data_IF_171556657916
#
_entry.id   IF_171556657916
#
_cell.length_a   1.000
_cell.length_b   1.000
_cell.length_c   1.000
_cell.angle_alpha   90.00
_cell.angle_beta   90.00
_cell.angle_gamma   90.00
#
_symmetry.space_group_name_H-M   'P 1'
#
loop_
_entity.id
_entity.type
_entity.pdbx_description
1 polymer ?
#
# COMPACT_ATOMS: atom_id res chain seq x y z
N UNK A 1 15.67 6.55 23.97
CA UNK A 1 15.80 5.53 22.32
C UNK A 1 14.94 6.75 21.81
N UNK A 2 15.21 6.75 20.05
CA UNK A 2 13.92 6.67 19.50
C UNK A 2 12.82 6.19 19.26
N UNK A 3 11.56 6.31 19.47
CA UNK A 3 10.27 5.28 19.35
C UNK A 3 10.08 5.27 18.28
N UNK A 4 10.31 3.73 18.05
CA UNK A 4 10.27 3.20 16.82
C UNK A 4 9.13 3.05 15.84
N UNK A 5 8.51 3.72 14.97
CA UNK A 5 6.71 3.38 14.40
C UNK A 5 6.70 2.52 13.18
N UNK A 6 5.85 1.39 12.88
CA UNK A 6 5.44 0.90 12.16
C UNK A 6 4.55 0.87 11.13
N UNK A 7 5.01 1.28 9.81
CA UNK A 7 3.85 1.65 8.34
C UNK A 7 3.79 0.65 7.45
N UNK A 8 2.66 -0.30 7.27
CA UNK A 8 2.64 -1.22 5.86
C UNK A 8 1.33 -0.98 5.02
N UNK A 9 1.28 -0.77 3.79
CA UNK A 9 0.25 -0.75 3.02
C UNK A 9 -0.05 -2.06 2.04
N UNK A 10 -1.49 -2.72 2.26
CA UNK A 10 -1.64 -3.53 1.42
C UNK A 10 -2.76 -3.37 0.56
N UNK A 11 -2.39 -3.67 -0.74
CA UNK A 11 -3.11 -3.60 -2.09
C UNK A 11 -4.33 -4.41 -1.55
N UNK A 12 -6.00 -3.88 -1.66
CA UNK A 12 -6.95 -4.41 -2.14
C UNK A 12 -7.18 -5.00 -3.51
N UNK A 13 -6.62 -6.27 -3.30
CA UNK A 13 -6.51 -6.73 -5.15
C UNK A 13 -6.87 -8.08 -4.66
N UNK A 14 -8.00 -8.93 -5.29
CA UNK A 14 -8.70 -9.86 -4.44
C UNK A 14 -8.91 -10.57 -3.68
N UNK A 15 -9.12 -11.24 -2.63
CA UNK A 15 -9.63 -11.83 -1.87
C UNK A 15 -8.22 -12.49 -1.28
N UNK A 16 -7.57 -11.89 0.14
CA UNK A 16 -6.01 -12.45 0.67
C UNK A 16 -6.60 -14.32 1.05
N UNK A 17 -4.96 -15.12 0.36
CA UNK A 17 -4.96 -16.33 0.47
C UNK A 17 -4.42 -16.87 2.01
N UNK A 18 -4.23 -18.07 1.90
CA UNK A 18 -2.71 -18.42 3.20
C UNK A 18 -1.70 -17.59 2.72
N UNK A 19 -1.45 -17.41 1.54
CA UNK A 19 -0.42 -16.93 1.51
C UNK A 19 0.56 -15.52 2.03
N UNK A 20 -0.67 -14.82 1.83
CA UNK A 20 -0.71 -13.34 2.14
C UNK A 20 -0.69 -14.00 4.00
N UNK A 21 -2.06 -14.48 4.49
CA UNK A 21 -2.08 -14.39 5.83
C UNK A 21 -0.68 -14.97 6.68
N UNK A 22 0.15 -15.98 6.01
CA UNK A 22 1.52 -16.27 6.59
C UNK A 22 2.54 -15.54 6.20
N UNK A 23 2.57 -14.85 5.43
CA UNK A 23 3.41 -13.84 4.85
C UNK A 23 3.54 -12.13 5.06
N UNK A 24 2.55 -12.29 5.90
CA UNK A 24 2.41 -10.82 6.59
C UNK A 24 1.28 -10.36 7.16
N UNK A 25 0.20 -10.83 7.13
CA UNK A 25 -0.86 -10.50 8.05
C UNK A 25 -0.23 -10.54 9.32
N UNK A 26 -0.62 -12.25 9.65
CA UNK A 26 -0.37 -12.86 10.55
C UNK A 26 0.64 -11.89 11.70
N UNK A 27 1.92 -11.41 11.12
CA UNK A 27 3.19 -11.23 11.65
C UNK A 27 2.49 -9.81 12.35
N UNK A 28 1.53 -9.01 11.40
CA UNK A 28 1.15 -7.47 11.62
C UNK A 28 0.07 -8.10 12.53
N UNK A 29 -0.49 -8.79 13.18
CA UNK A 29 -1.30 -9.34 14.12
C UNK A 29 -0.40 -9.36 15.25
N UNK A 30 0.95 -10.42 15.06
CA UNK A 30 1.56 -10.24 16.55
C UNK A 30 2.33 -9.45 17.06
N UNK A 31 2.56 -8.35 15.65
CA UNK A 31 3.50 -7.39 15.99
C UNK A 31 2.73 -6.22 16.81
N UNK A 32 1.22 -6.33 16.85
CA UNK A 32 0.24 -5.26 17.61
C UNK A 32 0.76 -4.64 18.56
N UNK A 33 1.22 -3.48 19.24
CA UNK A 33 1.41 -3.19 20.45
C UNK A 33 3.20 -3.62 20.69
N UNK A 34 3.62 -3.74 20.00
CA UNK A 34 5.28 -3.61 19.78
C UNK A 34 6.15 -2.68 19.66
N UNK A 35 5.41 -1.61 19.00
CA UNK A 35 6.11 -0.46 18.70
C UNK A 35 4.87 0.85 19.16
N UNK A 36 5.37 2.10 19.26
CA UNK A 36 4.62 2.90 20.01
C UNK A 36 3.61 3.87 19.20
N UNK A 37 3.75 3.47 17.68
CA UNK A 37 2.47 3.54 16.67
C UNK A 37 2.68 2.75 15.62
N UNK A 38 1.27 1.81 15.75
CA UNK A 38 1.78 1.35 14.11
C UNK A 38 0.38 1.44 13.32
N UNK A 39 0.66 1.41 12.20
CA UNK A 39 -0.20 2.02 11.15
C UNK A 39 -0.35 1.16 9.79
N UNK A 40 -1.38 0.36 9.80
CA UNK A 40 -1.50 -0.52 8.48
C UNK A 40 -2.42 0.15 7.33
N UNK A 41 -2.27 0.61 6.49
CA UNK A 41 -3.53 1.18 5.11
C UNK A 41 -3.73 0.14 4.37
N UNK A 42 -5.28 0.06 3.80
CA UNK A 42 -5.64 -0.61 2.50
C UNK A 42 -5.10 0.72 1.20
N UNK A 43 -4.24 0.34 0.46
CA UNK A 43 -3.33 1.12 -0.30
C UNK A 43 -4.41 1.32 -1.94
N UNK A 44 -5.42 1.39 -1.47
CA UNK A 44 -5.99 1.54 -2.53
C UNK A 44 -6.07 2.44 -4.06
N UNK A 45 -5.04 3.30 -3.82
CA UNK A 45 -4.64 4.44 -4.69
C UNK A 45 -3.67 2.98 -5.63
N UNK A 46 -2.79 2.97 -4.88
CA UNK A 46 -1.73 1.35 -5.33
C UNK A 46 -2.32 0.70 -6.30
N UNK A 47 -3.51 0.17 -5.93
CA UNK A 47 -4.59 -0.66 -6.27
C UNK A 47 -4.70 -0.30 -7.93
N UNK A 48 -5.38 0.81 -8.12
CA UNK A 48 -5.41 1.79 -9.27
C UNK A 48 -4.91 1.67 -10.49
N UNK A 49 -3.62 1.52 -9.96
CA UNK A 49 -2.16 1.17 -11.07
C UNK A 49 -2.61 -0.47 -12.08
N UNK A 50 -3.37 -1.10 -11.13
CA UNK A 50 -3.51 -2.62 -12.09
C UNK A 50 -5.03 -2.63 -12.31
N UNK A 51 -5.72 -2.38 -11.40
CA UNK A 51 -7.40 -2.61 -11.32
C UNK A 51 -7.76 -1.77 -11.81
N UNK A 52 -8.75 -2.06 -13.25
CA UNK A 52 -9.85 -1.12 -13.40
C UNK A 52 -11.06 -0.40 -13.23
N UNK A 53 -11.48 -1.95 -12.81
CA UNK A 53 -12.88 -2.16 -11.72
C UNK A 53 -12.78 -1.16 -10.99
N UNK A 54 -13.36 -0.09 -10.80
CA UNK A 54 -13.69 1.43 -9.40
C UNK A 54 -14.48 0.31 -8.27
N UNK A 55 -15.78 -0.41 -8.45
CA UNK A 55 -16.47 -0.98 -7.74
C UNK A 55 -15.61 -2.11 -6.90
N UNK A 56 -14.77 -2.83 -7.72
CA UNK A 56 -14.15 -4.16 -6.86
C UNK A 56 -13.08 -3.56 -6.27
N UNK A 57 -12.51 -2.62 -6.09
CA UNK A 57 -11.46 -1.82 -5.54
C UNK A 57 -12.49 -1.10 -3.83
N UNK A 58 -13.42 -0.59 -4.45
CA UNK A 58 -14.65 -0.38 -3.02
C UNK A 58 -15.17 -1.46 -2.28
N UNK A 59 -15.37 -2.47 -2.65
CA UNK A 59 -15.34 -4.11 -2.13
C UNK A 59 -14.39 -4.52 -1.34
N UNK A 60 -13.04 -5.00 -2.58
CA UNK A 60 -12.07 -5.49 -1.97
C UNK A 60 -11.60 -4.44 -0.63
N UNK A 61 -11.54 -3.23 -0.36
CA UNK A 61 -11.05 -2.43 0.39
C UNK A 61 -11.65 -2.59 1.67
N UNK A 62 -13.09 -2.69 1.60
CA UNK A 62 -13.85 -3.22 2.97
C UNK A 62 -13.36 -4.54 3.37
N UNK A 63 -13.27 -5.56 2.09
CA UNK A 63 -13.43 -7.10 2.90
C UNK A 63 -11.51 -7.12 3.41
N UNK A 64 -10.86 -6.54 2.79
CA UNK A 64 -9.40 -6.65 3.37
C UNK A 64 -9.44 -5.82 4.89
N UNK A 65 -10.14 -5.10 4.81
CA UNK A 65 -10.46 -4.32 6.63
C UNK A 65 -10.82 -5.38 7.47
N UNK A 66 -12.23 -5.89 6.78
CA UNK A 66 -13.06 -7.46 7.78
C UNK A 66 -11.84 -8.22 7.89
N UNK A 67 -11.17 -8.99 6.82
CA UNK A 67 -10.09 -9.76 7.09
C UNK A 67 -9.07 -9.45 8.46
N UNK A 68 -8.74 -8.09 8.34
CA UNK A 68 -7.79 -7.81 9.74
C UNK A 68 -8.51 -7.98 10.73
N UNK A 69 -9.92 -7.23 11.00
CA UNK A 69 -10.62 -7.53 12.05
C UNK A 69 -10.58 -9.12 12.41
N UNK A 70 -11.08 -9.59 11.58
CA UNK A 70 -10.96 -11.24 11.79
C UNK A 70 -10.39 -12.03 12.44
N UNK A 71 -8.85 -11.91 12.14
CA UNK A 71 -7.98 -12.17 11.96
C UNK A 71 -7.46 -11.65 13.97
N UNK A 72 -7.85 -10.78 14.22
CA UNK A 72 -7.94 -10.70 15.37
C UNK A 72 -6.43 -9.00 15.43
N UNK A 73 -6.57 -8.25 14.52
CA UNK A 73 -6.44 -6.86 14.30
C UNK A 73 -6.95 -5.78 15.28
N UNK A 74 -6.57 -5.30 16.54
CA UNK A 74 -6.99 -4.32 17.25
C UNK A 74 -6.42 -3.18 16.90
N UNK A 75 -7.82 -2.20 16.33
CA UNK A 75 -8.20 -0.73 15.92
C UNK A 75 -7.12 0.02 17.26
N UNK A 76 -7.40 -0.60 18.62
CA UNK A 76 -6.56 0.21 19.66
C UNK A 76 -5.49 0.14 19.96
N UNK A 77 -4.76 -0.71 19.25
CA UNK A 77 -3.03 -0.58 19.28
C UNK A 77 -2.93 -0.16 17.73
N UNK A 78 -3.56 -0.36 17.00
CA UNK A 78 -3.24 -0.58 15.11
C UNK A 78 -4.20 1.16 14.85
N UNK A 79 -3.55 1.60 14.17
CA UNK A 79 -4.25 2.68 13.17
C UNK A 79 -4.45 1.62 11.64
N UNK A 80 -5.53 1.05 11.65
CA UNK A 80 -6.26 0.71 10.16
C UNK A 80 -7.06 1.62 9.65
N UNK A 81 -6.28 2.15 8.71
CA UNK A 81 -6.83 3.46 7.69
C UNK A 81 -6.92 2.84 5.98
N UNK A 82 -7.64 3.41 5.44
CA UNK A 82 -8.31 3.67 3.21
C UNK A 82 -6.95 4.60 2.93
N UNK A 83 -5.68 4.18 2.33
CA UNK A 83 -5.35 5.03 1.39
C UNK A 83 -5.64 6.74 1.46
N UNK A 84 -6.64 6.75 0.27
CA UNK A 84 -7.40 7.32 -0.17
C UNK A 84 -8.19 8.47 0.73
N UNK A 85 -8.48 8.05 1.79
CA UNK A 85 -8.65 8.99 3.03
C UNK A 85 -8.39 9.79 3.83
N UNK A 86 -7.05 10.14 3.06
CA UNK A 86 -5.96 10.75 4.28
C UNK A 86 -5.36 11.79 2.64
N UNK A 87 -5.47 12.45 2.08
CA UNK A 87 -5.91 13.17 1.27
C UNK A 87 -4.08 14.00 1.16
N UNK A 88 -3.41 14.53 2.15
CA UNK A 88 -2.30 14.58 2.52
C UNK A 88 -1.32 13.57 1.67
N UNK A 89 -1.24 12.53 1.70
CA UNK A 89 -0.58 11.42 0.92
C UNK A 89 -0.38 11.92 -0.81
N UNK A 90 -1.32 11.95 -1.34
CA UNK A 90 -1.39 12.78 -2.67
C UNK A 90 -0.69 13.51 -2.87
N UNK A 91 -1.04 15.36 -1.93
CA UNK A 91 -0.34 16.41 -1.77
C UNK A 91 1.53 16.04 -2.09
N UNK A 92 1.54 15.28 -0.95
CA UNK A 92 3.14 15.21 -0.76
C UNK A 92 3.49 14.37 -1.83
N UNK A 93 2.89 13.34 -2.39
CA UNK A 93 3.96 12.56 -3.22
C UNK A 93 3.42 13.72 -4.73
N UNK A 94 2.59 14.94 -4.75
CA UNK A 94 3.35 15.84 -5.65
C UNK A 94 4.42 16.61 -5.46
N UNK A 95 4.75 17.07 -4.30
CA UNK A 95 6.05 17.45 -3.78
C UNK A 95 7.24 16.45 -4.41
N UNK A 96 6.98 15.47 -3.66
CA UNK A 96 8.12 13.97 -4.35
C UNK A 96 8.37 14.00 -5.33
N UNK A 97 7.60 14.26 -6.57
CA UNK A 97 7.68 14.04 -7.62
C UNK A 97 8.21 15.13 -8.59
N UNK A 98 8.90 16.41 -7.79
CA UNK A 98 9.42 17.93 -8.06
C UNK A 98 10.78 17.41 -7.54
N UNK A 99 11.11 16.00 -6.69
CA UNK A 99 12.91 15.85 -6.66
C UNK A 99 12.95 14.67 -7.12
N UNK A 100 12.49 13.62 -7.74
CA UNK A 100 12.76 12.74 -8.51
C UNK A 100 12.60 12.49 -9.53
N UNK A 101 13.65 12.27 -10.36
CA UNK A 101 13.67 12.25 -11.63
C UNK A 101 13.68 11.17 -12.70
N UNK A 102 13.28 11.50 -13.82
CA UNK A 102 13.01 10.18 -14.70
C UNK A 102 13.50 8.67 -14.83
N UNK A 103 15.17 9.10 -14.90
CA UNK A 103 16.02 7.62 -15.03
C UNK A 103 16.06 7.15 -13.64
N UNK A 104 15.69 8.36 -12.57
CA UNK A 104 15.97 7.27 -11.51
C UNK A 104 14.61 6.21 -11.23
N UNK A 105 12.89 6.56 -11.59
CA UNK A 105 11.95 6.03 -11.69
C UNK A 105 12.11 4.48 -12.79
N UNK A 106 13.12 4.82 -13.59
CA UNK A 106 13.43 4.20 -14.91
C UNK A 106 14.18 2.92 -14.36
N UNK A 107 14.99 3.17 -13.59
CA UNK A 107 15.28 1.78 -13.18
C UNK A 107 14.63 0.98 -11.67
N UNK A 108 13.53 1.58 -11.65
CA UNK A 108 12.45 0.81 -11.09
C UNK A 108 12.15 -0.76 -11.33
N UNK A 109 12.27 -1.75 -10.53
CA UNK A 109 12.02 -3.45 -11.03
C UNK A 109 10.21 -3.52 -12.13
N UNK A 110 9.40 -2.67 -11.26
CA UNK A 110 8.20 -3.14 -12.09
C UNK A 110 8.31 -2.00 -13.39
N UNK A 111 8.63 -0.86 -13.51
CA UNK A 111 8.85 -0.30 -14.90
C UNK A 111 9.87 -1.42 -15.66
N UNK A 112 11.26 -1.78 -15.43
CA UNK A 112 11.79 -2.50 -16.29
C UNK A 112 11.43 -3.92 -16.73
N UNK A 113 10.62 -4.65 -15.73
CA UNK A 113 9.93 -5.93 -16.13
C UNK A 113 8.68 -5.99 -16.73
N UNK A 114 8.05 -4.80 -16.91
CA UNK A 114 7.22 -3.93 -18.38
C UNK A 114 7.79 -3.95 -19.39
N UNK A 115 9.10 -3.24 -19.29
CA UNK A 115 9.48 -2.41 -20.61
C UNK A 115 10.22 -3.88 -21.85
N UNK A 116 10.61 -4.57 -19.90
CA UNK A 116 11.16 -6.06 -20.88
C UNK A 116 10.07 -6.86 -21.12
N UNK A 117 9.10 -6.74 -21.26
CA UNK A 117 7.93 -7.39 -21.22
C UNK A 117 7.04 -7.21 -22.65
N UNK A 118 7.85 -5.75 -23.14
CA UNK A 118 6.87 -4.93 -24.10
C UNK A 118 5.80 -4.57 -23.78
N UNK A 119 5.43 -4.41 -22.55
CA UNK A 119 3.90 -3.92 -22.00
C UNK A 119 3.95 -2.75 -21.89
N UNK A 120 2.37 -1.56 -22.29
CA UNK A 120 2.46 -0.77 -22.40
C UNK A 120 2.50 -0.27 -20.42
N UNK A 121 2.75 0.89 -19.97
CA UNK A 121 2.87 1.00 -18.58
C UNK A 121 1.75 2.19 -18.53
N UNK A 122 1.02 2.07 -17.84
CA UNK A 122 0.20 3.41 -17.36
C UNK A 122 1.45 4.22 -16.10
N UNK A 123 1.07 5.33 -16.47
CA UNK A 123 2.07 6.53 -15.73
C UNK A 123 1.96 6.31 -13.96
N UNK A 124 0.69 6.13 -13.71
CA UNK A 124 0.56 5.67 -12.11
C UNK A 124 1.54 4.31 -11.95
N UNK A 125 1.92 3.83 -12.70
CA UNK A 125 2.53 2.35 -12.07
C UNK A 125 4.32 2.32 -12.59
N UNK A 126 4.30 3.58 -13.61
CA UNK A 126 5.82 3.81 -13.41
C UNK A 126 5.77 5.28 -12.12
N UNK A 127 5.19 5.86 -11.69
CA UNK A 127 5.32 6.83 -10.31
C UNK A 127 4.84 5.95 -8.65
N UNK A 128 4.14 4.92 -8.98
CA UNK A 128 3.98 4.44 -7.84
C UNK A 128 4.52 4.33 -6.54
N UNK A 129 6.52 4.55 -7.00
CA UNK A 129 7.54 4.46 -6.21
C UNK A 129 7.72 5.50 -5.01
N UNK A 130 6.89 6.78 -6.06
CA UNK A 130 7.07 8.14 -5.02
C UNK A 130 5.90 8.52 -4.48
N UNK A 131 5.00 7.73 -4.93
CA UNK A 131 3.06 7.73 -4.07
C UNK A 131 3.96 6.80 -2.89
N UNK A 132 4.21 5.65 -3.15
CA UNK A 132 4.75 4.52 -1.94
C UNK A 132 5.64 5.29 -0.70
N UNK A 133 6.62 6.23 -1.45
CA UNK A 133 7.99 7.34 -0.28
C UNK A 133 6.80 7.96 0.31
N UNK A 134 5.32 8.61 -0.08
CA UNK A 134 4.67 9.62 0.56
C UNK A 134 3.93 8.97 1.57
N UNK A 135 3.45 7.58 1.00
CA UNK A 135 2.67 7.00 2.35
C UNK A 135 2.90 6.89 4.15
#
# INVERSE_FOLDING_TARGET
>A
MSKKILLSGVKPTGRPHIGNYFGAMKQFVDLQGEYENSYIFIADYHALTSEKEGLAIGEDSLNLALDYLAIGLDPKKVVLFKQSSVPQVTELSWIFSCLVTMPYLMRAHAFKDAEAKNKEVNVGTFNYPVLMAAD
#
